data_IF_366277449167
#
_entry.id   IF_366277449167
#
_cell.length_a   1.000
_cell.length_b   1.000
_cell.length_c   1.000
_cell.angle_alpha   90.00
_cell.angle_beta   90.00
_cell.angle_gamma   90.00
#
_symmetry.space_group_name_H-M   'P 1'
#
loop_
_entity.id
_entity.type
_entity.pdbx_description
1 polymer ?
#
# COMPACT_ATOMS: atom_id res chain seq x y z
N UNK A 1 4.45 25.70 11.48
CA UNK A 1 2.83 24.92 11.06
C UNK A 1 3.11 23.97 9.60
N UNK A 2 3.24 22.84 10.04
CA UNK A 2 3.39 21.92 9.19
C UNK A 2 2.06 21.50 8.03
N UNK A 3 2.46 21.65 7.07
CA UNK A 3 1.08 21.20 6.37
C UNK A 3 0.80 19.79 6.14
N UNK A 4 -0.48 19.55 5.64
CA UNK A 4 -1.15 18.55 5.56
C UNK A 4 -1.06 17.62 4.39
N UNK A 5 -0.16 16.58 4.46
CA UNK A 5 -0.52 15.79 3.43
C UNK A 5 -1.06 14.63 3.09
N UNK A 6 -1.86 14.34 2.09
CA UNK A 6 -2.25 12.98 1.85
C UNK A 6 -1.95 11.90 1.42
N UNK A 7 -1.69 10.84 2.49
CA UNK A 7 -0.72 9.73 2.13
C UNK A 7 -1.70 8.30 1.56
N UNK A 8 -1.95 7.58 1.02
CA UNK A 8 -2.82 6.31 -0.04
C UNK A 8 -1.72 5.39 -0.02
N UNK A 9 -2.34 4.83 1.58
CA UNK A 9 -1.95 3.03 2.09
C UNK A 9 -2.22 2.18 1.21
N UNK A 10 -1.69 1.57 0.52
CA UNK A 10 -2.35 -0.15 0.14
C UNK A 10 -1.82 -1.41 0.58
N UNK A 11 -0.42 -1.22 1.35
CA UNK A 11 -0.03 -2.00 1.57
C UNK A 11 0.16 -2.42 3.48
N UNK A 12 0.94 -2.83 4.00
CA UNK A 12 0.79 -3.05 5.58
C UNK A 12 0.48 -2.24 6.29
N UNK A 13 1.00 -0.76 5.76
CA UNK A 13 0.44 0.22 6.33
C UNK A 13 -1.31 0.80 6.25
N UNK A 14 -1.85 0.02 5.88
CA UNK A 14 -3.26 -0.06 5.51
C UNK A 14 -3.32 -0.83 7.63
N UNK A 15 -2.72 -1.13 8.13
CA UNK A 15 -3.22 -1.60 9.32
C UNK A 15 -2.47 -0.79 10.44
N UNK A 16 -3.55 0.24 11.36
CA UNK A 16 -3.08 1.21 11.94
C UNK A 16 -2.46 0.62 12.79
N UNK A 17 -1.96 -0.23 13.32
CA UNK A 17 -1.09 -0.23 14.50
C UNK A 17 0.63 -0.63 14.42
N UNK A 18 0.12 -1.36 12.96
CA UNK A 18 1.35 -1.09 12.27
C UNK A 18 1.69 0.18 11.68
N UNK A 19 0.78 1.26 11.33
CA UNK A 19 1.11 2.49 10.65
C UNK A 19 2.24 2.85 12.06
N UNK A 20 1.22 2.62 13.70
CA UNK A 20 2.03 3.63 14.54
C UNK A 20 3.13 2.89 15.16
N UNK A 21 3.71 1.75 15.01
CA UNK A 21 4.79 0.91 14.61
C UNK A 21 5.73 1.24 14.29
N UNK A 22 5.53 1.78 12.98
CA UNK A 22 6.32 2.28 12.10
C UNK A 22 7.19 4.08 12.20
N UNK A 23 6.22 4.39 13.39
CA UNK A 23 6.67 5.56 14.11
C UNK A 23 5.86 7.02 13.13
N UNK A 24 4.82 6.40 12.62
CA UNK A 24 4.04 7.30 11.86
C UNK A 24 2.78 7.95 12.47
N UNK A 25 2.29 8.89 12.43
CA UNK A 25 0.88 9.43 13.29
C UNK A 25 0.04 10.05 12.03
N UNK A 26 -0.89 9.99 12.44
CA UNK A 26 -2.39 10.91 11.17
C UNK A 26 -3.50 11.35 11.90
N UNK A 27 -3.97 12.58 11.68
CA UNK A 27 -4.99 13.71 11.62
C UNK A 27 -6.05 13.04 11.39
N UNK A 28 -6.81 12.32 10.22
CA UNK A 28 -7.13 12.02 9.38
C UNK A 28 -6.75 10.25 9.17
N UNK A 29 -8.05 9.24 9.00
CA UNK A 29 -8.12 8.27 8.29
C UNK A 29 -8.88 8.27 7.67
N UNK A 30 -9.26 7.83 6.35
CA UNK A 30 -10.53 7.04 5.31
C UNK A 30 -10.57 5.95 4.69
N UNK A 31 -11.27 4.72 4.59
CA UNK A 31 -11.02 3.92 3.81
C UNK A 31 -11.58 4.61 2.00
N UNK A 32 -10.66 4.22 0.96
CA UNK A 32 -10.62 4.83 -0.27
C UNK A 32 -10.47 3.97 -1.28
N UNK A 33 -11.21 4.66 -2.67
CA UNK A 33 -10.75 3.53 -3.41
C UNK A 33 -9.71 4.08 -4.52
N UNK A 34 -9.07 3.28 -5.52
CA UNK A 34 -7.94 3.57 -6.53
C UNK A 34 -8.34 3.09 -7.87
N UNK A 35 -9.36 3.60 -8.67
CA UNK A 35 -9.75 3.25 -9.86
C UNK A 35 -8.82 3.15 -10.81
N UNK A 36 -8.23 1.78 -11.62
CA UNK A 36 -7.76 1.38 -12.85
C UNK A 36 -6.20 0.81 -12.24
N UNK A 37 -5.98 0.52 -10.55
CA UNK A 37 -5.29 -0.15 -10.04
C UNK A 37 -5.33 -1.21 -9.98
N UNK A 38 -4.87 -2.12 -9.10
CA UNK A 38 -4.43 -3.81 -8.68
C UNK A 38 -3.56 -3.78 -7.79
N UNK A 39 -3.32 -4.37 -6.58
CA UNK A 39 -2.23 -4.61 -5.39
C UNK A 39 -2.36 -6.18 -6.10
N UNK A 40 -0.72 -6.04 -6.00
CA UNK A 40 0.27 -7.00 -6.34
C UNK A 40 1.13 -7.33 -5.53
N UNK A 41 1.54 -9.10 -5.32
CA UNK A 41 3.13 -9.20 -4.68
C UNK A 41 4.24 -9.43 -5.15
N UNK A 42 4.61 -8.20 -5.99
CA UNK A 42 5.80 -8.06 -7.14
C UNK A 42 6.55 -7.45 -6.70
N UNK A 43 6.79 -6.89 -6.16
CA UNK A 43 8.40 -6.37 -4.99
C UNK A 43 9.25 -7.10 -4.98
N UNK A 44 10.27 -7.24 -5.16
CA UNK A 44 11.50 -8.10 -4.94
C UNK A 44 11.90 -7.19 -3.84
N UNK A 45 12.04 -8.06 -2.11
CA UNK A 45 12.48 -7.87 -0.74
C UNK A 45 13.96 -7.42 -1.23
N UNK A 46 14.34 -6.35 -0.20
CA UNK A 46 15.87 -5.80 0.01
C UNK A 46 16.33 -7.27 0.39
N UNK A 47 15.72 -8.15 1.13
CA UNK A 47 16.44 -9.02 2.23
C UNK A 47 15.01 -10.60 1.90
N UNK A 48 15.07 -11.65 1.27
CA UNK A 48 14.08 -12.55 1.39
C UNK A 48 14.07 -13.07 2.61
N UNK A 49 14.80 -12.50 3.86
CA UNK A 49 14.89 -13.64 4.86
C UNK A 49 15.25 -15.63 4.53
N UNK A 50 15.73 -15.76 3.33
CA UNK A 50 15.82 -17.36 3.25
C UNK A 50 14.37 -17.93 2.47
N UNK A 51 13.88 -17.01 2.38
CA UNK A 51 11.92 -17.35 1.35
C UNK A 51 12.33 -17.06 0.06
N UNK A 52 12.43 -18.15 -0.88
CA UNK A 52 12.65 -18.07 -1.74
C UNK A 52 10.43 -17.93 -2.54
N UNK A 53 10.75 -16.74 -3.89
CA UNK A 53 9.56 -16.37 -4.24
C UNK A 53 8.84 -15.41 -3.19
N UNK A 54 9.53 -14.61 -2.26
CA UNK A 54 9.25 -13.82 -1.18
C UNK A 54 8.64 -12.95 -2.11
N UNK A 55 7.43 -12.30 -2.63
CA UNK A 55 6.95 -10.22 -3.12
C UNK A 55 6.67 -9.77 -1.62
N UNK A 56 7.21 -8.54 -1.94
CA UNK A 56 6.09 -7.21 -0.97
C UNK A 56 5.19 -6.22 -1.80
N UNK A 57 4.56 -6.27 -1.45
CA UNK A 57 2.95 -5.11 -1.87
C UNK A 57 3.62 -4.03 -2.76
N UNK A 58 2.70 -4.35 -4.01
CA UNK A 58 3.25 -3.13 -5.06
C UNK A 58 1.57 -2.92 -5.86
N UNK A 59 1.47 -1.60 -6.54
CA UNK A 59 0.07 -1.73 -7.00
C UNK A 59 1.16 -1.34 -8.66
N UNK A 60 0.08 -1.57 -9.63
CA UNK A 60 0.38 -1.32 -10.80
C UNK A 60 -1.01 -1.45 -12.08
N UNK A 61 -1.09 -0.53 -13.05
CA UNK A 61 -2.33 -0.23 -13.62
C UNK A 61 -3.02 -1.64 -14.17
N UNK A 62 -4.17 -1.54 -14.22
CA UNK A 62 -5.35 -2.86 -14.52
C UNK A 62 -5.50 -2.94 -16.18
N UNK A 63 -5.11 -3.80 -17.09
CA UNK A 63 -4.70 -4.20 -18.35
C UNK A 63 -5.81 -3.30 -19.13
N UNK A 64 -7.08 -3.01 -18.73
CA UNK A 64 -8.48 -3.12 -19.24
C UNK A 64 -8.28 -1.80 -18.79
N UNK A 65 -7.71 -0.91 -17.71
CA UNK A 65 -8.46 0.08 -17.10
C UNK A 65 -9.70 -0.07 -16.52
N UNK A 66 -10.07 -1.03 -16.14
CA UNK A 66 -11.41 -1.39 -15.40
C UNK A 66 -11.19 -1.87 -13.97
N UNK A 67 -11.90 -1.86 -12.89
CA UNK A 67 -12.07 -2.37 -11.93
C UNK A 67 -11.09 -1.34 -10.54
N UNK A 68 -11.20 -1.34 -9.79
CA UNK A 68 -11.18 -0.80 -8.16
C UNK A 68 -10.16 -1.40 -7.49
N UNK A 69 -9.57 -1.25 -6.65
CA UNK A 69 -8.66 -1.61 -5.50
C UNK A 69 -8.81 -0.66 -4.24
N UNK A 70 -9.42 -1.05 -2.76
CA UNK A 70 -9.44 -0.41 -1.70
C UNK A 70 -7.83 0.02 -1.24
N UNK A 71 -7.66 0.82 -0.07
CA UNK A 71 -6.93 1.34 0.49
C UNK A 71 -7.36 2.00 1.48
N UNK A 72 -5.93 2.51 2.28
CA UNK A 72 -6.56 3.72 3.40
C UNK A 72 -5.78 5.13 3.24
N UNK A 73 -6.84 5.80 3.20
CA UNK A 73 -6.13 7.91 2.92
C UNK A 73 -5.80 8.15 4.58
N UNK A 74 -4.57 8.58 4.55
CA UNK A 74 -4.21 8.75 5.66
C UNK A 74 -4.10 10.76 5.60
N UNK A 75 -4.29 11.61 6.30
CA UNK A 75 -3.89 12.82 6.23
C UNK A 75 -2.97 13.16 7.32
N UNK A 76 -1.44 13.07 6.93
CA UNK A 76 -0.51 13.31 7.50
C UNK A 76 0.56 14.51 7.40
N UNK A 77 0.98 14.68 8.72
CA UNK A 77 2.32 16.13 8.56
C UNK A 77 3.27 15.63 7.86
N UNK A 78 3.74 16.88 6.65
CA UNK A 78 4.79 17.13 6.05
C UNK A 78 5.88 16.30 6.52
N UNK A 79 5.85 16.68 7.56
CA UNK A 79 7.45 15.74 8.69
C UNK A 79 7.30 14.75 8.84
N UNK A 80 6.55 13.69 8.29
CA UNK A 80 6.64 12.39 8.11
C UNK A 80 6.78 11.88 6.45
N UNK A 81 6.78 12.74 5.80
CA UNK A 81 7.41 12.49 4.61
C UNK A 81 8.83 11.53 4.36
N UNK A 82 9.75 11.94 4.79
CA UNK A 82 10.93 11.41 5.28
C UNK A 82 11.20 10.01 5.36
N UNK A 83 10.67 9.85 6.34
CA UNK A 83 10.04 8.57 7.23
C UNK A 83 9.61 7.70 6.11
N UNK A 84 7.96 8.50 5.44
CA UNK A 84 7.98 7.12 4.27
C UNK A 84 8.74 6.69 2.99
N UNK A 85 9.41 8.08 2.59
CA UNK A 85 10.77 7.63 2.08
C UNK A 85 11.70 6.57 2.60
N UNK A 86 12.26 6.76 3.60
CA UNK A 86 13.04 5.81 4.43
C UNK A 86 12.00 4.39 3.98
N UNK A 87 10.96 4.47 4.53
CA UNK A 87 10.56 2.87 4.37
C UNK A 87 9.98 2.38 3.06
N UNK A 88 9.78 3.31 2.62
CA UNK A 88 9.62 3.07 0.86
C UNK A 88 11.25 2.67 -0.43
N UNK A 89 12.18 3.62 0.71
CA UNK A 89 13.53 3.17 0.06
C UNK A 89 13.32 4.13 -1.22
N UNK A 90 12.55 5.07 -0.99
CA UNK A 90 12.51 6.04 -2.45
C UNK A 90 13.97 6.88 -2.33
N UNK A 91 14.31 7.80 -3.58
CA UNK A 91 13.86 6.81 -4.63
C UNK A 91 14.31 5.54 -5.46
N UNK A 92 15.29 5.01 -4.47
CA UNK A 92 16.10 3.47 -5.38
C UNK A 92 15.04 2.53 -4.94
N UNK A 93 14.07 2.31 -4.69
CA UNK A 93 13.58 0.99 -4.22
C UNK A 93 11.95 1.36 -5.35
N UNK A 94 11.37 2.62 -4.62
CA UNK A 94 10.23 2.55 -4.99
C UNK A 94 10.16 4.40 -5.49
N UNK A 95 9.04 5.14 -6.45
CA UNK A 95 8.89 6.01 -6.76
C UNK A 95 7.58 6.49 -6.18
N UNK A 96 7.53 8.18 -5.90
CA UNK A 96 6.67 8.68 -5.00
C UNK A 96 5.32 9.39 -6.46
N UNK A 97 4.53 8.84 -6.47
CA UNK A 97 3.54 9.17 -7.21
C UNK A 97 2.30 10.00 -6.74
N UNK A 98 1.85 10.93 -7.41
CA UNK A 98 0.54 11.89 -6.87
C UNK A 98 -0.66 10.52 -7.69
N UNK A 99 -1.46 10.36 -7.14
CA UNK A 99 -2.71 9.37 -7.70
C UNK A 99 -3.82 9.93 -7.12
N UNK A 100 -5.15 10.03 -8.10
CA UNK A 100 -6.34 10.79 -7.83
C UNK A 100 -6.94 9.55 -7.36
N UNK A 101 -7.89 9.48 -6.07
CA UNK A 101 -8.56 8.39 -5.32
C UNK A 101 -9.90 8.88 -5.27
N UNK A 102 -11.10 8.00 -5.15
CA UNK A 102 -12.49 8.14 -4.73
C UNK A 102 -12.96 8.24 -3.39
N UNK A 103 -13.19 9.11 -2.09
CA UNK A 103 -13.37 8.96 -1.19
C UNK A 103 -15.27 8.81 -0.84
N UNK A 104 -15.81 8.27 -0.11
CA UNK A 104 -17.04 7.42 0.21
C UNK A 104 -17.98 8.69 -0.22
N UNK A 105 -17.73 10.17 -0.20
CA UNK A 105 -18.40 10.99 -0.68
C UNK A 105 -18.70 11.32 -2.42
N UNK A 106 -17.70 10.41 -3.41
CA UNK A 106 -18.05 10.24 -4.28
C UNK A 106 -16.67 11.89 -5.01
N UNK A 107 -16.32 12.49 -3.76
CA UNK A 107 -15.14 13.39 -4.13
C UNK A 107 -13.75 12.77 -4.46
N UNK A 108 -12.85 13.36 -5.61
CA UNK A 108 -11.59 12.86 -5.84
C UNK A 108 -10.67 13.96 -4.74
N UNK A 109 -9.59 13.10 -4.59
CA UNK A 109 -8.90 13.36 -3.59
C UNK A 109 -7.39 13.05 -4.67
N UNK A 110 -6.57 13.86 -4.33
CA UNK A 110 -4.96 13.29 -4.70
C UNK A 110 -4.14 13.32 -3.55
N UNK A 111 -3.74 12.35 -3.27
CA UNK A 111 -2.48 11.36 -2.75
C UNK A 111 -1.58 11.07 -3.29
N UNK A 112 -0.58 11.13 -2.28
CA UNK A 112 0.80 10.60 -2.65
C UNK A 112 0.62 9.09 -2.11
N UNK A 113 1.22 8.24 -3.07
CA UNK A 113 1.57 6.47 -2.77
C UNK A 113 2.74 6.55 -3.46
N UNK A 114 3.43 5.27 -3.51
CA UNK A 114 4.65 4.89 -3.93
C UNK A 114 4.55 3.51 -4.33
N UNK A 115 5.64 3.56 -5.69
CA UNK A 115 4.94 2.59 -6.59
C UNK A 115 6.92 1.65 -6.90
N UNK A 116 6.88 0.37 -7.17
CA UNK A 116 7.92 0.09 -6.73
C UNK A 116 8.61 0.12 -8.55
N UNK A 117 9.47 0.38 -8.15
CA UNK A 117 10.69 0.86 -9.59
C UNK A 117 10.37 -0.62 -10.55
N UNK A 118 10.34 -0.41 -11.87
CA UNK A 118 10.38 -1.65 -12.65
C UNK A 118 11.35 -2.77 -12.46
N UNK A 119 12.83 -2.32 -12.50
CA UNK A 119 13.96 -3.06 -12.15
C UNK A 119 13.66 -3.68 -10.55
N UNK A 120 13.13 -3.29 -9.81
CA UNK A 120 12.61 -3.88 -8.63
C UNK A 120 11.40 -4.82 -8.63
N UNK A 121 10.72 -5.22 -9.77
CA UNK A 121 9.49 -5.84 -9.93
C UNK A 121 10.08 -7.44 -10.36
N UNK A 122 9.35 -8.52 -9.84
CA UNK A 122 9.16 -9.60 -10.71
C UNK A 122 8.17 -10.39 -10.47
N UNK A 123 7.78 -11.11 -11.99
CA UNK A 123 6.67 -11.80 -11.66
C UNK A 123 6.73 -13.16 -10.85
N UNK A 124 5.33 -13.84 -10.71
CA UNK A 124 5.75 -14.63 -9.81
C UNK A 124 5.89 -14.92 -8.53
N UNK A 125 6.21 -14.12 -7.69
CA UNK A 125 6.72 -13.14 -6.19
C UNK A 125 5.49 -13.77 -5.54
N UNK A 126 5.19 -13.88 -4.47
CA UNK A 126 4.18 -14.00 -3.78
C UNK A 126 4.70 -13.51 -2.15
N UNK A 127 3.20 -13.02 -1.53
CA UNK A 127 3.37 -12.63 0.00
C UNK A 127 3.47 -13.92 1.09
N UNK A 128 4.24 -13.44 2.41
CA UNK A 128 4.59 -14.32 3.49
C UNK A 128 3.25 -14.48 4.29
N UNK A 129 2.85 -15.65 5.12
CA UNK A 129 1.85 -15.45 5.91
C UNK A 129 2.01 -14.27 7.14
N UNK A 130 3.43 -14.25 7.18
CA UNK A 130 3.21 -12.88 8.07
C UNK A 130 2.69 -11.54 7.60
N UNK A 131 3.60 -11.35 6.44
CA UNK A 131 2.58 -10.47 5.70
C UNK A 131 0.98 -10.08 6.04
N UNK A 132 0.45 -11.25 5.53
CA UNK A 132 -0.76 -11.42 5.37
C UNK A 132 -1.73 -10.95 6.73
N UNK A 133 -0.89 -11.48 7.84
CA UNK A 133 -1.02 -11.35 9.26
C UNK A 133 -1.12 -10.27 9.29
N UNK A 134 -0.73 -9.34 9.02
CA UNK A 134 -0.62 -7.76 9.11
C UNK A 134 -1.42 -7.44 8.42
N UNK A 135 -1.97 -7.33 7.58
CA UNK A 135 -2.81 -7.13 6.33
C UNK A 135 -4.68 -7.56 6.92
N UNK A 136 -4.18 -8.64 8.15
CA UNK A 136 -5.67 -8.98 9.07
C UNK A 136 -6.14 -8.18 9.87
N UNK A 137 -5.05 -7.14 10.34
CA UNK A 137 -5.44 -5.66 11.20
C UNK A 137 -6.22 -4.75 10.43
N UNK A 138 -6.19 -4.54 9.24
CA UNK A 138 -6.83 -3.61 8.28
C UNK A 138 -7.49 -4.01 8.02
N UNK A 139 -8.57 -4.98 8.45
CA UNK A 139 -9.88 -5.68 7.93
C UNK A 139 -10.98 -4.67 8.31
N UNK A 140 -10.91 -4.15 9.19
CA UNK A 140 -12.21 -2.93 9.51
C UNK A 140 -12.45 -1.59 8.12
N UNK A 141 -11.03 -1.72 7.41
CA UNK A 141 -10.84 -0.13 6.95
C UNK A 141 -11.13 -1.05 5.23
N UNK A 142 -11.48 -2.20 5.13
CA UNK A 142 -11.55 -2.78 3.85
C UNK A 142 -13.02 -3.25 3.74
N UNK A 143 -13.22 -3.25 2.36
CA UNK A 143 -14.54 -3.97 1.98
C UNK A 143 -14.65 -5.36 2.11
N UNK A 144 -15.04 -5.99 2.40
CA UNK A 144 -15.54 -7.47 2.92
C UNK A 144 -14.45 -8.15 1.79
N UNK A 145 -15.22 -8.40 0.37
CA UNK A 145 -14.93 -8.98 -0.81
C UNK A 145 -13.22 -8.64 -1.21
N UNK A 146 -12.84 -7.54 -0.97
CA UNK A 146 -11.45 -6.98 -1.44
C UNK A 146 -10.67 -7.39 -0.25
N UNK A 147 -11.21 -7.76 1.25
CA UNK A 147 -10.43 -8.00 2.12
C UNK A 147 -10.23 -9.91 1.73
N UNK A 148 -11.54 -10.59 1.54
CA UNK A 148 -11.29 -11.82 1.46
C UNK A 148 -10.18 -12.13 0.30
N UNK A 149 -10.29 -11.25 -1.00
CA UNK A 149 -9.07 -11.93 -1.89
C UNK A 149 -8.07 -11.40 -1.43
N UNK A 150 -8.00 -10.33 -0.56
CA UNK A 150 -5.97 -10.41 -0.09
C UNK A 150 -6.00 -11.75 0.90
N UNK A 151 -6.79 -11.89 2.00
CA UNK A 151 -6.71 -12.98 2.49
C UNK A 151 -6.23 -14.39 1.98
N UNK A 152 -7.06 -14.91 0.33
CA UNK A 152 -7.13 -15.82 -0.30
C UNK A 152 -5.86 -16.10 -1.36
N UNK A 153 -5.33 -14.56 -1.09
CA UNK A 153 -3.50 -14.97 -1.89
C UNK A 153 -2.72 -16.09 -1.23
N UNK A 154 -2.16 -16.99 -2.52
CA UNK A 154 -1.47 -17.80 -2.02
C UNK A 154 -0.19 -17.25 -1.47
N UNK A 155 0.67 -17.93 -0.77
CA UNK A 155 1.49 -17.28 0.54
C UNK A 155 3.15 -18.09 -0.20
N UNK A 156 4.30 -17.53 -0.36
CA UNK A 156 5.26 -18.26 -0.62
C UNK A 156 5.55 -19.26 0.42
N UNK A 157 5.24 -19.40 1.74
CA UNK A 157 5.50 -19.95 3.20
C UNK A 157 4.03 -20.85 3.47
#
# INVERSE_FOLDING_TARGET
MSDVVNFFAYNELMNEDHFREQGLEFRARSSVTLSAYRLVFNKIPRDNGGLEGLGLANIEPTPSNAGMMYGVLYEIDDSYLPRLDELFGYPKEYVRKVVEITRHDFNLAKAITYIARPEKTEKGLKPSKSMLKIFKGAKKNLNMLYFSKIMTTKTAD
#
